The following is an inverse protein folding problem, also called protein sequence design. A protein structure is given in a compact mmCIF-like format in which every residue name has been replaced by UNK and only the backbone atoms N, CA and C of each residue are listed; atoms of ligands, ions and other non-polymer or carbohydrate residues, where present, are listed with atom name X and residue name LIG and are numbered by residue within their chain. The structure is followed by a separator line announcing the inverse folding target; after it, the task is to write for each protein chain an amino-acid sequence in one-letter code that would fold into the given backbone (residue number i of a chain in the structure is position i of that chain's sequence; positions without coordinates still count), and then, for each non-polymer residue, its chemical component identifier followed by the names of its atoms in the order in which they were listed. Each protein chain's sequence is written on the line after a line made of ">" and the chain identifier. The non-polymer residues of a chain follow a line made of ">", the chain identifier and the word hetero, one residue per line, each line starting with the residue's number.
data_IF_782179554600
#
_entry.id   IF_782179554600
#
_cell.length_a   1.000
_cell.length_b   1.000
_cell.length_c   1.000
_cell.angle_alpha   90.00
_cell.angle_beta   90.00
_cell.angle_gamma   90.00
#
_symmetry.space_group_name_H-M   'P 1'
#
loop_
_entity.id
_entity.type
_entity.pdbx_description
1 polymer ?
#
# COMPACT_ATOMS: atom_id res chain seq x y z
N UNK A 1 24.79 -4.99 11.18
CA UNK A 1 26.66 -4.93 11.16
C UNK A 1 26.32 -6.19 10.11
N UNK A 2 27.85 -5.68 8.99
CA UNK A 2 28.02 -6.96 8.07
C UNK A 2 29.32 -7.95 8.96
N UNK A 3 28.52 -8.95 8.36
CA UNK A 3 28.84 -10.43 9.45
C UNK A 3 30.06 -11.16 7.52
N UNK A 4 30.09 -10.89 7.00
CA UNK A 4 30.47 -11.58 5.58
C UNK A 4 31.50 -10.36 4.55
N UNK A 5 32.05 -11.19 3.52
CA UNK A 5 32.52 -10.35 2.41
C UNK A 5 32.46 -10.72 1.01
N UNK A 6 31.40 -11.77 1.04
CA UNK A 6 31.47 -12.85 -0.05
C UNK A 6 30.93 -12.33 -1.33
N UNK A 7 29.82 -11.34 -1.38
CA UNK A 7 29.31 -10.46 -2.09
C UNK A 7 29.92 -9.22 -2.48
N UNK A 8 31.37 -8.80 -1.92
CA UNK A 8 31.73 -7.17 -2.02
C UNK A 8 32.22 -7.12 -2.83
N UNK A 9 32.50 -7.55 -4.25
CA UNK A 9 33.00 -7.76 -5.29
C UNK A 9 32.12 -7.41 -6.17
N UNK A 10 30.89 -7.91 -6.25
CA UNK A 10 29.44 -8.03 -7.11
C UNK A 10 28.80 -6.14 -6.58
N UNK A 11 28.79 -6.60 -4.86
CA UNK A 11 28.22 -5.30 -4.31
C UNK A 11 28.72 -3.89 -5.26
N UNK A 12 30.26 -3.91 -5.06
CA UNK A 12 30.73 -2.63 -5.16
C UNK A 12 30.70 -2.09 -6.93
N UNK A 13 30.24 -2.99 -7.72
CA UNK A 13 29.47 -2.45 -9.32
C UNK A 13 28.11 -2.23 -9.39
N UNK A 14 27.22 -2.05 -7.87
CA UNK A 14 26.33 -2.08 -8.40
C UNK A 14 25.86 -0.06 -7.48
N UNK A 15 25.01 0.57 -8.41
CA UNK A 15 24.69 2.02 -7.40
C UNK A 15 24.02 1.78 -6.54
N UNK A 16 24.09 1.90 -5.36
CA UNK A 16 23.51 2.04 -4.60
C UNK A 16 22.82 3.08 -3.81
N UNK A 17 21.59 2.46 -3.35
CA UNK A 17 20.52 3.23 -2.72
C UNK A 17 21.07 3.78 -1.33
N UNK A 18 20.31 4.64 -0.77
CA UNK A 18 20.56 5.20 0.22
C UNK A 18 19.21 4.74 1.16
N UNK A 19 18.94 4.39 2.33
CA UNK A 19 17.47 3.90 3.11
C UNK A 19 18.01 4.56 4.60
N UNK A 20 16.37 5.53 4.02
CA UNK A 20 16.90 6.58 5.70
C UNK A 20 15.67 6.03 6.29
N UNK A 21 15.73 5.61 7.65
CA UNK A 21 14.51 5.54 8.92
C UNK A 21 14.23 6.96 9.46
N UNK A 22 12.70 7.19 8.55
CA UNK A 22 11.90 8.68 9.34
C UNK A 22 11.35 8.45 10.22
N UNK A 23 10.91 8.80 11.30
CA UNK A 23 9.28 9.03 12.17
C UNK A 23 8.68 9.78 11.43
N UNK A 24 7.71 9.71 10.92
CA UNK A 24 6.53 10.22 10.80
C UNK A 24 5.22 10.07 11.60
N UNK A 25 4.90 11.89 12.27
CA UNK A 25 3.63 11.75 13.31
C UNK A 25 2.23 11.74 12.45
N UNK A 26 1.45 10.73 13.28
CA UNK A 26 0.62 10.00 12.53
C UNK A 26 -0.56 10.82 13.51
N UNK A 27 -2.05 11.26 12.41
CA UNK A 27 -3.09 11.83 12.94
C UNK A 27 -3.57 12.06 14.34
N UNK A 28 -3.13 10.85 15.18
CA UNK A 28 -3.37 10.82 16.48
C UNK A 28 -2.59 10.55 17.27
N UNK A 29 -1.62 11.21 16.61
CA UNK A 29 -0.25 11.56 17.35
C UNK A 29 0.30 10.71 18.17
N UNK A 30 1.14 9.93 17.41
CA UNK A 30 1.74 8.95 17.70
C UNK A 30 2.92 8.61 16.63
N UNK A 31 3.91 8.14 16.50
CA UNK A 31 5.07 8.27 15.41
C UNK A 31 5.05 7.22 14.82
N UNK A 32 5.08 7.33 13.56
CA UNK A 32 5.10 6.08 12.56
C UNK A 32 6.73 5.84 11.92
N UNK A 33 7.46 4.68 12.27
CA UNK A 33 8.50 4.27 11.88
C UNK A 33 8.18 3.86 10.17
N UNK A 34 8.96 4.84 9.07
CA UNK A 34 8.76 4.76 7.41
C UNK A 34 10.23 4.68 7.06
N UNK A 35 10.24 3.69 6.30
CA UNK A 35 10.99 3.79 5.38
C UNK A 35 11.43 4.61 4.52
N UNK A 36 12.35 5.34 3.87
CA UNK A 36 12.62 6.02 3.13
C UNK A 36 13.53 5.58 1.64
N UNK A 37 13.66 5.11 0.92
CA UNK A 37 14.49 4.80 -0.23
C UNK A 37 14.92 5.68 -1.08
N UNK A 38 15.78 6.23 -1.06
CA UNK A 38 16.24 7.28 -2.39
C UNK A 38 17.25 6.85 -3.22
N UNK A 39 16.78 7.46 -4.45
CA UNK A 39 17.70 6.76 -5.77
C UNK A 39 18.90 6.73 -5.84
N UNK A 40 19.66 5.97 -6.52
CA UNK A 40 21.20 5.81 -6.43
C UNK A 40 21.69 7.63 -6.97
N UNK A 41 23.02 7.82 -6.14
CA UNK A 41 22.91 8.98 -7.01
C UNK A 41 22.53 10.23 -6.53
N UNK A 42 21.73 10.35 -5.43
CA UNK A 42 20.82 11.14 -4.79
C UNK A 42 21.37 12.77 -4.55
N UNK A 43 20.91 13.62 -5.47
CA UNK A 43 20.94 15.08 -5.14
C UNK A 43 20.16 15.80 -4.46
N UNK A 44 20.20 16.22 -3.18
CA UNK A 44 19.05 17.17 -2.59
C UNK A 44 18.63 18.08 -3.08
N UNK A 45 19.44 18.79 -4.48
CA UNK A 45 19.18 20.23 -4.96
C UNK A 45 18.27 19.73 -6.08
N UNK A 46 17.94 18.53 -6.75
CA UNK A 46 17.07 17.99 -7.44
C UNK A 46 15.68 17.39 -7.04
N UNK A 47 14.01 17.54 -7.91
CA UNK A 47 13.59 16.96 -7.60
C UNK A 47 12.42 15.15 -7.91
N UNK A 48 12.65 14.52 -7.31
CA UNK A 48 12.07 13.11 -7.59
C UNK A 48 11.23 13.07 -7.31
N UNK A 49 9.90 12.23 -8.40
CA UNK A 49 8.97 11.55 -8.21
C UNK A 49 8.90 10.27 -7.35
N UNK A 50 8.01 10.46 -6.32
CA UNK A 50 7.91 9.59 -5.30
C UNK A 50 6.66 8.81 -5.33
N UNK A 51 7.31 7.39 -5.24
CA UNK A 51 5.58 6.57 -4.38
C UNK A 51 5.65 5.93 -3.30
N UNK A 52 4.82 5.63 -2.87
CA UNK A 52 3.95 5.03 -1.99
C UNK A 52 3.84 3.88 -1.88
N UNK A 53 4.69 2.85 -0.99
CA UNK A 53 4.59 1.32 -0.83
C UNK A 53 3.60 0.74 -0.04
N UNK A 54 2.82 0.66 -0.44
CA UNK A 54 1.55 -0.29 0.39
C UNK A 54 1.39 -1.74 0.97
N UNK A 55 2.25 -1.81 1.97
CA UNK A 55 2.68 -3.37 2.45
C UNK A 55 1.14 -3.96 2.61
N UNK A 56 1.17 -5.17 1.92
CA UNK A 56 0.33 -5.88 1.52
C UNK A 56 0.23 -6.91 3.39
N UNK A 57 -0.36 -7.82 3.45
CA UNK A 57 -0.65 -8.37 4.84
C UNK A 57 -2.65 -8.92 5.07
N UNK A 58 -2.52 -8.45 6.05
CA UNK A 58 -2.23 -6.50 6.39
C UNK A 58 -1.31 -6.78 6.99
N UNK A 59 -0.89 -7.73 8.54
CA UNK A 59 0.21 -7.67 8.87
C UNK A 59 1.35 -8.26 8.67
N UNK A 60 2.12 -7.70 7.89
CA UNK A 60 3.55 -8.21 7.74
C UNK A 60 4.15 -6.62 7.46
N UNK A 61 5.41 -6.67 8.10
CA UNK A 61 6.46 -5.60 7.89
C UNK A 61 6.89 -5.22 7.18
N UNK A 62 7.31 -3.91 6.92
CA UNK A 62 8.25 -3.34 5.99
C UNK A 62 9.29 -3.64 6.84
N UNK A 63 10.54 -4.04 6.53
CA UNK A 63 11.45 -3.88 6.91
C UNK A 63 13.15 -3.99 5.80
N UNK A 64 14.26 -5.09 6.54
CA UNK A 64 14.83 -5.11 5.79
C UNK A 64 14.76 -6.27 5.08
N UNK A 65 13.69 -6.82 4.33
CA UNK A 65 13.74 -8.04 3.80
C UNK A 65 13.98 -7.82 2.00
N UNK A 66 14.25 -8.88 1.48
CA UNK A 66 14.67 -8.97 0.20
C UNK A 66 13.73 -9.81 -0.69
N UNK A 67 13.59 -9.45 -1.45
CA UNK A 67 12.30 -9.89 -2.78
C UNK A 67 12.35 -9.49 -4.37
N UNK A 68 12.31 -10.44 -4.89
CA UNK A 68 12.38 -10.58 -5.98
C UNK A 68 10.96 -10.10 -7.00
N UNK A 69 10.25 -9.53 -6.47
CA UNK A 69 9.00 -9.49 -6.93
C UNK A 69 8.49 -8.11 -6.00
N UNK A 70 8.94 -7.86 -4.95
CA UNK A 70 8.62 -6.41 -4.02
C UNK A 70 9.94 -6.04 -3.83
N UNK A 71 10.91 -5.49 -4.53
CA UNK A 71 12.03 -4.87 -4.13
C UNK A 71 12.11 -3.45 -4.51
N UNK A 72 12.18 -2.77 -2.82
CA UNK A 72 11.95 -1.42 -3.05
C UNK A 72 13.05 -0.45 -3.71
N UNK A 73 14.45 -1.36 -4.05
CA UNK A 73 15.69 -0.53 -3.69
C UNK A 73 15.79 -0.66 -5.30
N UNK A 74 15.29 -1.77 -6.08
CA UNK A 74 14.71 -1.46 -7.40
C UNK A 74 14.15 -0.36 -8.30
N UNK A 75 12.64 -0.39 -7.10
CA UNK A 75 12.24 0.69 -7.52
C UNK A 75 12.67 2.17 -7.37
N UNK A 76 13.28 2.39 -6.38
CA UNK A 76 14.41 3.77 -6.45
C UNK A 76 15.10 3.68 -7.03
N UNK A 77 15.92 2.63 -7.70
CA UNK A 77 16.89 2.47 -8.50
C UNK A 77 16.05 3.06 -10.21
N UNK A 78 15.19 3.37 -10.24
CA UNK A 78 14.30 3.73 -11.24
C UNK A 78 14.33 5.72 -11.50
N UNK A 79 14.91 6.25 -9.89
CA UNK A 79 14.33 7.33 -10.04
C UNK A 79 13.56 7.86 -8.96
N UNK A 80 13.07 6.97 -8.42
CA UNK A 80 12.05 7.31 -7.59
C UNK A 80 12.04 7.44 -6.28
N UNK A 81 11.88 8.57 -5.12
CA UNK A 81 11.99 7.96 -3.64
C UNK A 81 10.84 7.49 -3.54
N UNK A 82 11.24 6.20 -2.66
CA UNK A 82 10.28 5.35 -2.58
C UNK A 82 10.14 5.30 -0.79
N UNK A 83 8.52 5.86 -0.58
CA UNK A 83 7.96 5.96 1.17
C UNK A 83 7.05 4.64 1.27
N UNK A 84 7.76 3.83 2.61
CA UNK A 84 7.48 2.81 2.79
C UNK A 84 6.91 2.34 4.70
N UNK A 85 5.99 2.94 5.03
CA UNK A 85 5.44 3.41 5.48
C UNK A 85 4.93 2.17 6.84
N UNK A 86 6.05 2.11 7.96
CA UNK A 86 5.00 0.51 9.15
C UNK A 86 3.76 0.91 9.41
N UNK A 87 2.80 1.61 9.11
CA UNK A 87 1.23 2.12 9.38
C UNK A 87 0.93 1.01 10.41
N UNK A 88 -0.16 1.20 11.17
CA UNK A 88 -1.05 0.60 12.21
C UNK A 88 -1.48 -1.04 11.46
N UNK A 89 -1.48 -1.50 12.02
CA UNK A 89 -1.66 -3.10 11.64
C UNK A 89 -0.44 -4.11 10.94
N UNK A 90 0.97 -3.46 10.95
CA UNK A 90 2.07 -4.04 11.15
C UNK A 90 3.04 -4.64 11.84
N UNK A 91 3.35 -5.60 13.03
CA UNK A 91 4.04 -6.17 13.33
C UNK A 91 5.40 -5.41 14.05
N UNK A 92 6.03 -5.65 14.97
CA UNK A 92 6.71 -5.50 15.64
C UNK A 92 6.89 -3.93 16.37
N UNK A 93 6.05 -3.31 16.39
CA UNK A 93 5.51 -2.35 16.36
C UNK A 93 4.75 -2.09 17.96
N UNK A 94 4.71 -3.34 18.55
CA UNK A 94 3.53 -3.75 19.32
C UNK A 94 2.38 -4.25 19.51
N UNK A 95 2.09 -4.86 20.19
CA UNK A 95 0.63 -5.57 19.72
C UNK A 95 -0.69 -5.00 19.61
N UNK A 96 -0.86 -3.55 20.65
CA UNK A 96 -1.59 -2.96 19.99
C UNK A 96 -1.58 -2.42 18.60
N UNK A 97 -0.11 -1.79 18.24
CA UNK A 97 -0.22 -1.28 16.83
C UNK A 97 -0.85 -2.22 15.93
N UNK A 98 -0.33 -3.61 16.18
CA UNK A 98 -0.31 -4.37 15.08
C UNK A 98 -2.28 -4.96 15.42
N UNK A 99 -2.92 -5.18 16.26
CA UNK A 99 -3.83 -5.40 16.62
C UNK A 99 -5.27 -4.39 15.69
N UNK A 100 -4.50 -3.17 15.48
CA UNK A 100 -5.72 -1.85 14.86
C UNK A 100 -6.28 -2.41 13.55
N UNK A 101 -5.75 -3.09 12.94
CA UNK A 101 -6.06 -3.24 11.36
C UNK A 101 -7.57 -4.39 11.64
N UNK A 102 -7.23 -5.14 12.16
CA UNK A 102 -8.66 -6.08 12.37
C UNK A 102 -10.31 -5.46 12.59
N UNK A 103 -10.92 -5.40 11.63
CA UNK A 103 -12.16 -4.57 12.11
C UNK A 103 -12.52 -3.03 11.68
N UNK A 104 -10.79 -3.03 11.17
CA UNK A 104 -10.96 -1.61 11.30
C UNK A 104 -9.78 -1.65 9.61
N UNK A 105 -10.05 -2.00 8.21
CA UNK A 105 -9.17 -2.35 7.29
C UNK A 105 -9.39 -0.47 6.95
N UNK A 106 -10.40 0.23 6.42
CA UNK A 106 -10.14 1.92 5.82
C UNK A 106 -9.82 2.60 7.49
N UNK A 107 -9.16 2.36 8.39
CA UNK A 107 -9.31 3.08 9.35
C UNK A 107 -8.14 3.86 9.51
N UNK A 108 -7.17 3.72 10.71
CA UNK A 108 -6.08 4.49 11.03
C UNK A 108 -5.01 4.20 10.01
N UNK A 109 -4.80 2.93 9.69
CA UNK A 109 -3.85 2.61 8.70
C UNK A 109 -4.00 3.54 7.32
N UNK A 110 -4.85 4.04 6.77
CA UNK A 110 -5.27 4.32 5.47
C UNK A 110 -4.94 6.36 5.66
N UNK A 111 -5.19 7.17 7.30
CA UNK A 111 -4.78 7.88 7.23
C UNK A 111 -3.12 7.89 7.62
N UNK A 112 -2.35 6.59 8.32
CA UNK A 112 -0.77 6.47 8.25
C UNK A 112 -0.26 6.55 6.95
N UNK A 113 -1.11 5.95 6.08
CA UNK A 113 -0.47 6.07 4.58
C UNK A 113 -0.57 7.27 3.98
N UNK A 114 -1.64 8.29 4.11
CA UNK A 114 -1.90 9.74 3.77
C UNK A 114 -0.60 10.76 4.48
N UNK A 115 -0.43 10.53 5.60
CA UNK A 115 0.44 11.18 6.67
C UNK A 115 1.55 11.05 6.20
N UNK A 116 2.18 9.88 5.55
CA UNK A 116 4.04 9.58 5.45
C UNK A 116 3.40 10.53 3.74
N UNK A 117 2.98 10.09 3.02
CA UNK A 117 3.20 11.24 1.99
C UNK A 117 2.90 12.82 2.41
N UNK A 118 2.08 13.19 2.78
CA UNK A 118 1.77 14.30 3.25
C UNK A 118 3.14 14.54 4.23
N UNK A 119 4.08 14.49 4.78
CA UNK A 119 5.12 14.23 5.68
C UNK A 119 6.12 14.98 4.43
N UNK A 120 6.28 13.08 3.78
CA UNK A 120 7.83 13.80 2.46
C UNK A 120 7.71 14.36 1.10
N UNK A 121 5.76 15.15 1.07
CA UNK A 121 5.59 16.46 0.52
C UNK A 121 6.13 17.86 0.89
N UNK A 122 6.81 17.61 1.97
CA UNK A 122 7.37 18.69 2.20
C UNK A 122 8.55 19.29 1.90
N UNK A 123 9.76 17.89 1.89
CA UNK A 123 11.45 17.76 1.57
C UNK A 123 11.19 18.35 -0.11
N UNK A 124 12.28 19.15 -0.03
CA UNK A 124 12.55 20.04 -0.97
C UNK A 124 12.86 19.13 -2.23
N UNK A 125 13.47 17.99 -2.32
CA UNK A 125 13.67 16.99 -2.78
C UNK A 125 12.93 16.50 -3.28
N UNK A 126 11.61 16.20 -3.06
CA UNK A 126 10.11 15.40 -3.51
C UNK A 126 9.63 16.43 -4.45
N UNK A 127 9.17 15.47 -5.86
CA UNK A 127 8.45 16.52 -6.20
C UNK A 127 6.76 16.15 -5.91
N UNK A 128 6.43 16.96 -5.48
CA UNK A 128 5.33 16.72 -5.04
C UNK A 128 3.86 16.61 -5.55
N UNK A 129 4.22 16.94 -7.15
CA UNK A 129 3.30 17.27 -8.39
C UNK A 129 2.89 15.58 -9.06
N UNK A 130 4.37 14.92 -8.54
CA UNK A 130 4.89 13.31 -9.34
C UNK A 130 4.64 12.33 -8.14
N UNK A 131 3.58 12.01 -7.28
CA UNK A 131 3.03 10.70 -6.44
C UNK A 131 2.78 9.89 -7.25
N UNK A 132 3.01 8.81 -6.77
CA UNK A 132 2.60 7.48 -7.18
C UNK A 132 1.97 6.58 -5.94
N UNK A 133 1.02 5.54 -5.82
CA UNK A 133 0.78 4.29 -4.81
C UNK A 133 0.87 3.34 -5.55
N UNK A 134 1.67 2.04 -4.88
CA UNK A 134 1.87 0.82 -5.72
C UNK A 134 1.46 0.17 -4.29
N UNK A 135 0.90 -1.44 -4.58
CA UNK A 135 0.39 -2.34 -3.07
C UNK A 135 0.18 -3.62 -3.91
N UNK A 136 0.38 -4.79 -3.16
CA UNK A 136 -0.60 -6.04 -3.83
C UNK A 136 -1.10 -6.92 -2.60
N UNK A 137 -1.84 -7.49 -2.90
CA UNK A 137 -2.82 -8.18 -1.88
C UNK A 137 -3.63 -7.51 -1.45
N UNK A 138 -3.72 -6.98 0.57
CA UNK A 138 -4.19 -5.79 0.90
C UNK A 138 -3.89 -4.86 0.51
N UNK A 139 -2.28 -4.06 0.36
CA UNK A 139 -1.64 -3.23 -0.45
C UNK A 139 -2.15 -3.08 -1.39
N UNK A 140 -2.64 -3.78 -2.53
CA UNK A 140 -3.80 -3.77 -3.47
C UNK A 140 -5.25 -2.77 -3.48
N UNK A 141 -5.63 -3.54 -2.01
CA UNK A 141 -6.90 -3.01 -1.25
C UNK A 141 -6.69 -1.70 -1.21
N UNK A 142 -5.79 -1.37 -0.70
CA UNK A 142 -5.42 0.11 -0.06
C UNK A 142 -5.06 0.81 -0.91
N UNK A 143 -4.43 0.42 -1.60
CA UNK A 143 -3.90 1.12 -3.66
C UNK A 143 -5.74 1.76 -4.51
N UNK A 144 -6.88 0.79 -4.17
CA UNK A 144 -7.89 1.11 -4.80
C UNK A 144 -8.96 1.76 -3.48
N UNK A 145 -8.66 1.49 -2.62
CA UNK A 145 -9.51 2.68 -1.57
C UNK A 145 -8.95 3.80 -1.92
N UNK A 146 -7.68 4.05 -1.65
CA UNK A 146 -6.95 5.70 -1.43
C UNK A 146 -7.09 5.71 -3.02
N UNK A 147 -7.85 5.54 -4.36
CA UNK A 147 -8.03 5.67 -5.40
C UNK A 147 -9.28 6.75 -5.60
N UNK A 148 -10.22 6.29 -4.68
CA UNK A 148 -11.24 7.20 -4.33
C UNK A 148 -11.26 8.28 -2.90
N UNK A 149 -9.95 8.29 -2.13
CA UNK A 149 -9.70 8.89 -1.03
C UNK A 149 -8.35 10.00 -1.00
N UNK A 150 -8.01 9.95 -2.18
CA UNK A 150 -6.48 10.45 -1.71
C UNK A 150 -6.47 11.87 -1.84
N UNK A 151 -8.02 12.51 -2.23
CA UNK A 151 -8.07 13.87 -2.28
C UNK A 151 -6.90 14.75 -3.01
N UNK A 152 -6.50 14.51 -4.42
CA UNK A 152 -5.71 14.86 -5.48
C UNK A 152 -4.06 14.80 -4.92
N UNK A 153 -3.84 13.38 -3.99
CA UNK A 153 -2.65 13.06 -3.61
C UNK A 153 -1.67 12.78 -4.37
N UNK A 154 -1.93 11.71 -5.20
CA UNK A 154 -1.36 10.66 -6.60
C UNK A 154 -1.91 10.98 -7.72
N UNK A 155 -0.92 10.93 -8.66
CA UNK A 155 -1.01 11.15 -10.46
C UNK A 155 -1.15 9.78 -11.12
N UNK A 156 -0.96 8.72 -10.01
CA UNK A 156 -0.83 7.27 -10.86
C UNK A 156 -1.09 6.19 -9.91
N UNK A 157 -1.50 4.65 -10.10
CA UNK A 157 -1.65 4.13 -9.47
C UNK A 157 -1.44 2.39 -9.69
N UNK A 158 -1.02 1.94 -8.73
CA UNK A 158 -0.53 0.44 -9.73
C UNK A 158 -0.93 -0.57 -8.38
N UNK A 159 -2.32 -1.29 -8.76
CA UNK A 159 -3.02 -2.05 -8.23
C UNK A 159 -2.50 -3.95 -8.44
N UNK A 160 -1.93 -4.71 -7.60
CA UNK A 160 -1.79 -5.91 -7.93
C UNK A 160 -2.57 -7.07 -6.85
N UNK A 161 -3.62 -8.01 -7.56
CA UNK A 161 -4.10 -8.92 -7.10
C UNK A 161 -5.01 -7.89 -5.50
N UNK A 162 -6.00 -7.05 -5.79
CA UNK A 162 -6.21 -6.23 -4.69
C UNK A 162 -7.14 -6.52 -4.57
N UNK A 163 -7.90 -6.44 -3.57
CA UNK A 163 -9.56 -6.78 -2.65
C UNK A 163 -10.13 -5.71 -3.57
N UNK A 164 -11.28 -5.39 -4.41
CA UNK A 164 -11.83 -4.24 -5.05
C UNK A 164 -13.36 -4.08 -4.69
N UNK A 165 -13.52 -5.41 -4.44
CA UNK A 165 -15.28 -5.66 -3.50
C UNK A 165 -14.50 -6.68 -2.41
N UNK A 166 -15.44 -5.76 -1.30
CA UNK A 166 -15.29 -6.96 -0.01
C UNK A 166 -16.32 -7.94 0.04
N UNK A 167 -17.39 -7.87 -0.66
CA UNK A 167 -18.63 -8.49 -0.38
C UNK A 167 -18.41 -9.79 -1.08
N UNK A 168 -17.56 -9.57 -2.56
CA UNK A 168 -17.62 -10.68 -3.42
C UNK A 168 -16.45 -10.93 -2.73
N UNK A 169 -15.35 -10.58 -2.80
CA UNK A 169 -14.30 -11.67 -1.67
C UNK A 169 -14.53 -12.58 -0.79
N UNK A 170 -15.35 -11.83 0.45
CA UNK A 170 -15.84 -12.50 1.20
C UNK A 170 -16.55 -14.13 0.72
N UNK A 171 -16.58 -14.10 -0.80
CA UNK A 171 -17.84 -15.10 -0.97
C UNK A 171 -16.52 -16.37 -2.01
N UNK A 172 -15.72 -15.76 -2.33
CA UNK A 172 -14.65 -16.51 -3.54
C UNK A 172 -13.70 -17.19 -3.01
N UNK A 173 -12.83 -16.27 -1.66
CA UNK A 173 -12.08 -16.57 -1.43
C UNK A 173 -11.82 -18.17 -0.73
N UNK A 174 -10.64 -18.76 -1.10
CA UNK A 174 -10.26 -19.89 -0.82
C UNK A 174 -9.76 -19.31 1.09
N UNK A 175 -9.44 -18.40 1.81
CA UNK A 175 -9.34 -18.02 2.99
C UNK A 175 -10.59 -17.44 4.03
N UNK A 176 -11.83 -18.32 3.71
CA UNK A 176 -12.59 -17.90 4.25
C UNK A 176 -12.58 -17.28 5.75
N UNK A 177 -12.02 -18.03 6.86
CA UNK A 177 -11.72 -17.81 7.96
C UNK A 177 -10.95 -17.13 8.53
N UNK A 178 -10.16 -16.38 7.27
CA UNK A 178 -9.03 -14.64 7.75
C UNK A 178 -10.52 -13.85 7.60
N UNK A 179 -11.17 -13.94 6.31
CA UNK A 179 -12.28 -12.91 6.22
C UNK A 179 -12.96 -12.92 7.26
N UNK A 180 -13.92 -13.76 7.87
CA UNK A 180 -14.39 -13.34 8.97
C UNK A 180 -13.69 -13.18 10.68
N UNK A 181 -12.82 -13.17 10.88
CA UNK A 181 -12.00 -12.34 11.42
C UNK A 181 -11.08 -11.47 11.35
N UNK A 182 -10.76 -11.17 10.58
CA UNK A 182 -10.15 -9.37 10.09
C UNK A 182 -11.34 -8.72 9.84
N UNK A 183 -12.15 -8.77 9.00
CA UNK A 183 -13.63 -8.05 8.65
C UNK A 183 -14.41 -8.17 9.77
N UNK A 184 -14.20 -8.86 10.74
CA UNK A 184 -15.57 -8.81 11.72
C UNK A 184 -16.44 -9.61 12.19
N UNK A 185 -16.63 -10.13 10.66
CA UNK A 185 -17.68 -10.99 10.49
C UNK A 185 -18.01 -11.28 9.41
N UNK A 186 -19.59 -11.99 8.84
CA UNK A 186 -20.44 -11.90 7.39
C UNK A 186 -21.07 -10.63 7.07
N UNK A 187 -21.11 -9.96 6.21
CA UNK A 187 -21.25 -8.90 5.48
C UNK A 187 -23.04 -8.90 5.61
N UNK A 188 -23.39 -10.14 5.69
CA UNK A 188 -24.91 -10.03 5.99
C UNK A 188 -25.51 -10.36 7.65
N UNK A 189 -24.59 -10.06 8.20
CA UNK A 189 -24.65 -10.23 9.74
C UNK A 189 -25.01 -8.64 10.16
N UNK A 190 -26.17 -7.96 9.81
CA UNK A 190 -26.80 -7.00 10.18
C UNK A 190 -26.51 -6.29 11.51
N UNK A 191 -26.61 -6.91 12.89
CA UNK A 191 -26.23 -6.91 13.86
C UNK A 191 -24.80 -6.64 14.75
N UNK A 192 -24.02 -7.10 13.48
CA UNK A 192 -22.51 -7.12 13.75
C UNK A 192 -21.85 -5.64 12.98
N UNK A 193 -21.93 -4.90 14.32
CA UNK A 193 -21.68 -3.20 13.80
C UNK A 193 -19.77 -2.96 13.08
N UNK A 194 -19.22 -3.98 13.68
CA UNK A 194 -17.58 -4.60 13.01
C UNK A 194 -17.90 -4.71 11.76
N UNK A 195 -18.36 -5.61 11.53
CA UNK A 195 -18.55 -5.97 9.78
C UNK A 195 -19.44 -5.16 9.08
N UNK A 196 -20.49 -4.50 9.31
CA UNK A 196 -21.46 -3.55 8.84
C UNK A 196 -20.13 -2.50 8.07
N UNK A 197 -19.61 -1.64 9.33
CA UNK A 197 -18.48 -0.67 8.89
C UNK A 197 -17.62 -1.57 8.50
N UNK A 198 -16.90 -2.38 8.22
CA UNK A 198 -16.12 -3.20 7.04
C UNK A 198 -16.33 -3.06 5.83
N UNK A 199 -17.40 -3.48 5.20
CA UNK A 199 -18.06 -3.71 4.27
C UNK A 199 -18.31 -2.65 3.65
N UNK A 200 -18.80 -1.38 4.48
CA UNK A 200 -19.38 0.08 3.65
C UNK A 200 -18.42 0.44 3.22
N UNK A 201 -17.07 0.50 4.20
CA UNK A 201 -15.80 1.06 2.78
C UNK A 201 -14.89 -0.02 1.91
N UNK A 202 -15.97 -0.75 1.44
CA UNK A 202 -15.52 -1.38 0.27
C UNK A 202 -15.37 -0.64 -0.85
N UNK A 203 -13.97 -1.02 -1.49
CA UNK A 203 -13.29 0.23 -2.60
C UNK A 203 -14.02 0.51 -3.51
N UNK A 204 -14.91 -0.32 -4.07
CA UNK A 204 -16.16 -0.34 -5.24
C UNK A 204 -16.80 0.74 -4.85
N UNK A 205 -17.34 0.93 -3.81
CA UNK A 205 -18.29 1.74 -3.55
C UNK A 205 -17.59 3.37 -3.33
N UNK A 206 -16.67 3.79 -3.96
CA UNK A 206 -16.07 5.21 -3.88
C UNK A 206 -15.24 5.23 -5.12
N UNK A 207 -15.66 4.38 -6.50
CA UNK A 207 -15.39 4.44 -7.69
C UNK A 207 -15.28 5.99 -8.44
N UNK A 208 -16.66 6.52 -8.12
CA UNK A 208 -17.14 7.96 -8.66
C UNK A 208 -16.15 8.54 -8.44
N UNK A 209 -14.81 8.87 -7.26
CA UNK A 209 -14.33 9.79 -6.77
C UNK A 209 -12.81 9.56 -7.34
N UNK A 210 -12.74 8.33 -8.25
CA UNK A 210 -11.47 8.11 -9.16
C UNK A 210 -11.40 9.21 -10.07
N UNK A 211 -9.88 9.18 -9.76
CA UNK A 211 -9.45 10.10 -11.23
C UNK A 211 -7.58 10.38 -11.72
N UNK A 212 -7.08 9.44 -10.90
CA UNK A 212 -6.29 8.90 -11.76
C UNK A 212 -5.71 7.72 -12.12
N UNK A 213 -5.33 8.00 -13.35
CA UNK A 213 -5.16 6.81 -13.81
C UNK A 213 -4.50 5.30 -13.13
N UNK A 214 -4.69 4.32 -13.27
CA UNK A 214 -4.37 2.84 -12.26
C UNK A 214 -4.14 1.85 -13.10
N UNK A 215 -2.98 1.22 -12.82
CA UNK A 215 -2.75 -0.17 -13.73
C UNK A 215 -3.13 -1.02 -12.67
N UNK A 216 -3.97 -2.26 -13.68
CA UNK A 216 -4.34 -2.96 -12.68
C UNK A 216 -3.63 -4.44 -12.90
N UNK A 217 -3.38 -5.49 -11.96
CA UNK A 217 -2.95 -6.69 -12.34
C UNK A 217 -3.18 -7.41 -11.15
N UNK A 218 -3.82 -8.54 -11.76
CA UNK A 218 -3.81 -10.05 -11.45
C UNK A 218 -3.48 -11.54 -11.96
N UNK A 219 -3.14 -12.34 -10.98
CA UNK A 219 -2.80 -13.58 -11.32
C UNK A 219 -4.15 -14.71 -12.09
N UNK A 220 -4.03 -15.14 -12.63
CA UNK A 220 -5.44 -16.25 -13.23
C UNK A 220 -5.84 -17.22 -12.35
N UNK A 221 -4.65 -17.82 -11.59
CA UNK A 221 -4.66 -19.15 -10.34
C UNK A 221 -4.94 -18.47 -8.95
N UNK A 222 -4.69 -16.99 -8.98
CA UNK A 222 -4.90 -16.63 -7.69
C UNK A 222 -6.37 -16.77 -6.77
N UNK A 223 -6.43 -18.12 -5.63
CA UNK A 223 -7.13 -18.38 -5.21
C UNK A 223 -7.69 -17.35 -4.06
N UNK A 224 -7.03 -16.94 -3.42
CA UNK A 224 -6.71 -15.74 -2.53
C UNK A 224 -7.80 -14.21 -2.94
N UNK A 225 -7.08 -13.91 -4.19
CA UNK A 225 -8.11 -12.66 -4.47
C UNK A 225 -8.02 -12.95 -6.13
N UNK A 226 -8.91 -13.16 -6.15
CA UNK A 226 -9.65 -13.36 -7.14
C UNK A 226 -9.37 -12.52 -8.52
N UNK A 227 -8.93 -13.04 -9.70
CA UNK A 227 -8.95 -12.20 -10.95
C UNK A 227 -10.36 -11.41 -11.41
N UNK A 228 -11.24 -12.04 -10.61
CA UNK A 228 -12.71 -11.18 -10.78
C UNK A 228 -12.62 -10.03 -9.85
N UNK A 229 -11.73 -9.88 -9.09
CA UNK A 229 -11.92 -7.89 -8.30
C UNK A 229 -10.92 -7.54 -9.39
N UNK A 230 -9.85 -7.46 -9.86
CA UNK A 230 -9.01 -7.02 -11.25
C UNK A 230 -10.40 -6.57 -11.93
N UNK A 231 -10.62 -7.37 -12.37
CA UNK A 231 -11.57 -7.31 -13.81
C UNK A 231 -13.33 -6.39 -13.29
N UNK A 232 -13.51 -6.67 -11.89
CA UNK A 232 -14.79 -5.68 -11.74
C UNK A 232 -13.63 -3.97 -11.21
N UNK A 233 -12.60 -3.77 -10.99
CA UNK A 233 -11.89 -2.62 -10.60
C UNK A 233 -11.82 -2.06 -12.86
N UNK A 234 -11.12 -2.40 -13.20
CA UNK A 234 -10.99 -2.31 -14.38
C UNK A 234 -11.96 -1.63 -15.68
N UNK A 235 -13.45 -2.73 -15.51
CA UNK A 235 -14.77 -2.28 -15.75
C UNK A 235 -15.09 -1.08 -15.45
N UNK A 236 -14.83 -0.76 -13.74
CA UNK A 236 -15.44 -0.01 -13.22
C UNK A 236 -14.49 0.99 -13.93
N UNK A 237 -13.32 1.23 -13.52
CA UNK A 237 -12.50 2.83 -14.23
C UNK A 237 -12.64 3.09 -15.48
N UNK A 238 -12.93 1.77 -16.29
CA UNK A 238 -13.12 2.07 -17.58
C UNK A 238 -14.62 2.84 -18.30
N UNK A 239 -16.03 1.99 -17.54
CA UNK A 239 -16.99 2.98 -17.22
C UNK A 239 -17.02 4.20 -16.80
N UNK A 240 -16.31 4.81 -16.19
CA UNK A 240 -16.01 6.23 -15.39
C UNK A 240 -14.63 6.89 -16.46
N UNK A 241 -14.16 6.56 -17.62
CA UNK A 241 -13.33 6.85 -18.27
C UNK A 241 -12.35 7.18 -17.86
N UNK A 242 -11.77 6.70 -16.43
CA UNK A 242 -10.91 6.49 -16.07
C UNK A 242 -9.51 5.58 -16.61
N UNK A 243 -8.28 6.17 -16.93
CA UNK A 243 -7.57 5.28 -17.93
C UNK A 243 -7.29 4.17 -16.96
N UNK A 244 -7.11 2.79 -17.62
CA UNK A 244 -6.85 1.82 -16.88
C UNK A 244 -6.36 0.82 -17.50
#
# INVERSE_FOLDING_TARGET
>A
SKLSNVNDELLAQLNNVTVNKVMVPTTDGKEMTTWVVLPPNFDSSKKYPAILYCQGGPQQPVSQFWSYRWNLRLMASQGYIVIAPNRRGLPGFGSEWNAQISGDYPGQNMKDYLAAVDFMKKEPYVDAEHIGAVGASYGGFSVYWLAGNHEGRFKALIAHAGIFNMEAQYLETEEMWFANWDMGGAFWDTDNKVAQRTFACSPHKYVKKWTAPILITAGELDYRILSSQAEMAFNAATLLGVPA
#
